data_IF_304684805268
#
_entry.id   IF_304684805268
#
_cell.length_a   1.000
_cell.length_b   1.000
_cell.length_c   1.000
_cell.angle_alpha   90.00
_cell.angle_beta   90.00
_cell.angle_gamma   90.00
#
_symmetry.space_group_name_H-M   'P 1'
#
loop_
_entity.id
_entity.type
_entity.pdbx_description
1 polymer ?
#
# COMPACT_ATOMS: atom_id res chain seq x y z
N UNK A 1 -2.31 8.70 15.47
CA UNK A 1 -0.71 7.96 15.35
C UNK A 1 -0.97 7.49 14.04
N UNK A 2 0.81 8.23 14.17
CA UNK A 2 1.17 7.28 12.41
C UNK A 2 1.89 6.29 12.62
N UNK A 3 1.82 5.42 12.20
CA UNK A 3 2.28 4.37 12.15
C UNK A 3 3.32 4.03 10.91
N UNK A 4 4.60 5.23 10.93
CA UNK A 4 5.89 4.89 9.68
C UNK A 4 6.74 3.73 10.19
N UNK A 5 7.60 3.15 8.94
CA UNK A 5 8.60 3.14 9.28
C UNK A 5 9.87 3.46 8.26
N UNK A 6 11.02 3.26 8.13
CA UNK A 6 11.77 4.39 8.02
C UNK A 6 12.30 3.52 6.26
N UNK A 7 12.85 4.59 5.39
CA UNK A 7 12.72 4.18 4.05
C UNK A 7 11.64 3.69 3.60
N UNK A 8 11.51 3.37 2.03
CA UNK A 8 11.27 3.21 1.14
C UNK A 8 11.47 1.58 0.10
N UNK A 9 12.92 1.03 0.97
CA UNK A 9 12.94 -0.27 0.41
C UNK A 9 11.98 -1.17 0.69
N UNK A 10 10.81 -1.08 1.55
CA UNK A 10 9.85 -2.39 1.77
C UNK A 10 8.41 -1.88 1.32
N UNK A 11 7.53 -2.38 0.71
CA UNK A 11 6.14 -1.91 -0.13
C UNK A 11 5.32 -2.54 1.53
N UNK A 12 5.62 -3.71 2.22
CA UNK A 12 4.89 -4.33 3.02
C UNK A 12 5.80 -4.90 3.91
N UNK A 13 5.65 -4.66 5.25
CA UNK A 13 6.29 -5.28 6.81
C UNK A 13 5.44 -5.67 7.25
N UNK A 14 5.86 -6.79 7.69
CA UNK A 14 4.71 -7.61 8.70
C UNK A 14 5.45 -7.30 9.91
N UNK A 15 5.10 -6.58 10.90
CA UNK A 15 5.72 -6.60 12.55
C UNK A 15 4.44 -7.34 13.46
N UNK A 16 5.35 -7.81 14.46
CA UNK A 16 4.46 -8.70 15.45
C UNK A 16 3.55 -7.38 16.38
N UNK A 17 2.37 -8.00 16.72
CA UNK A 17 1.68 -7.44 18.06
C UNK A 17 1.43 -7.29 19.58
N UNK A 18 1.18 -7.08 20.19
CA UNK A 18 1.12 -7.95 21.79
C UNK A 18 -0.31 -7.05 21.97
N UNK A 19 -1.80 -7.78 22.29
CA UNK A 19 -2.60 -6.86 23.03
C UNK A 19 -2.45 -7.06 24.49
N UNK A 20 -2.28 -5.47 24.80
CA UNK A 20 -2.14 -5.33 26.32
C UNK A 20 -3.28 -4.62 27.21
N UNK A 21 -3.55 -5.63 28.23
CA UNK A 21 -4.79 -5.06 29.16
C UNK A 21 -4.65 -4.89 30.78
N UNK A 22 -4.64 -3.73 30.82
CA UNK A 22 -4.41 -3.15 32.62
C UNK A 22 -3.20 -3.29 32.91
N UNK A 23 -2.48 -2.62 31.61
CA UNK A 23 -1.30 -2.33 32.07
C UNK A 23 -0.07 -2.81 31.33
N UNK A 24 -0.29 -4.32 31.83
CA UNK A 24 0.80 -5.07 31.54
C UNK A 24 0.73 -6.74 31.46
N UNK A 25 -0.85 -6.98 31.34
CA UNK A 25 -1.02 -8.35 30.80
C UNK A 25 -1.15 -8.45 29.81
N UNK A 26 -0.22 -8.96 29.11
CA UNK A 26 -0.13 -9.30 27.32
C UNK A 26 -1.14 -10.42 27.11
N UNK A 27 -2.09 -10.22 26.02
CA UNK A 27 -2.82 -11.51 25.70
C UNK A 27 -1.59 -12.44 24.44
N UNK A 28 -1.69 -13.52 24.86
CA UNK A 28 -1.44 -14.71 23.94
C UNK A 28 -1.55 -14.59 22.46
N UNK A 29 -0.75 -14.77 22.12
CA UNK A 29 -0.63 -14.37 20.72
C UNK A 29 -0.08 -15.84 19.79
N UNK A 30 -0.81 -17.39 20.13
CA UNK A 30 -0.32 -18.40 19.50
C UNK A 30 -0.20 -18.63 18.02
N UNK A 31 -1.03 -18.20 17.32
CA UNK A 31 -0.86 -17.96 15.91
C UNK A 31 -0.05 -16.63 15.11
N UNK A 32 0.71 -16.36 16.11
CA UNK A 32 1.72 -15.24 15.69
C UNK A 32 0.94 -14.07 14.92
N UNK A 33 -0.22 -13.45 14.80
CA UNK A 33 -1.49 -12.79 14.05
C UNK A 33 0.04 -11.52 14.37
N UNK A 34 -0.19 -10.93 13.05
CA UNK A 34 0.74 -9.57 12.59
C UNK A 34 0.12 -8.75 11.84
N UNK A 35 0.52 -7.58 12.34
CA UNK A 35 0.12 -5.93 11.50
C UNK A 35 0.47 -6.15 10.35
N UNK A 36 0.06 -6.00 9.28
CA UNK A 36 1.09 -5.18 8.28
C UNK A 36 1.23 -4.14 7.71
N UNK A 37 2.14 -3.32 7.94
CA UNK A 37 2.52 -2.03 7.58
C UNK A 37 2.78 -2.40 5.77
N UNK A 38 2.33 -1.14 5.08
CA UNK A 38 2.33 -0.87 3.61
C UNK A 38 2.42 0.59 3.65
N UNK A 39 3.23 0.87 2.28
CA UNK A 39 3.10 1.73 1.69
C UNK A 39 2.71 2.16 0.18
N UNK A 40 1.66 2.13 -0.43
CA UNK A 40 1.21 2.24 -1.66
C UNK A 40 2.75 2.51 -2.61
N UNK A 41 3.34 4.00 -2.43
CA UNK A 41 4.57 4.27 -3.42
C UNK A 41 5.61 3.57 -3.49
N UNK A 42 6.30 2.68 -2.26
CA UNK A 42 7.37 2.01 -2.02
C UNK A 42 7.81 1.11 -2.89
N UNK A 43 8.80 0.83 -4.08
CA UNK A 43 9.20 -0.13 -4.56
C UNK A 43 8.01 -0.46 -5.72
N UNK A 44 7.12 0.96 -6.31
CA UNK A 44 6.20 0.89 -6.98
C UNK A 44 6.10 2.36 -7.63
N UNK A 45 7.35 2.76 -8.59
CA UNK A 45 7.60 3.38 -9.20
C UNK A 45 6.90 3.45 -11.07
N UNK A 46 5.63 2.71 -11.22
CA UNK A 46 5.01 2.32 -12.36
C UNK A 46 3.56 2.18 -12.07
N UNK A 47 2.31 2.74 -13.28
CA UNK A 47 1.23 2.01 -13.12
C UNK A 47 1.24 0.60 -13.10
N UNK A 48 2.16 -0.03 -13.33
CA UNK A 48 2.11 -1.77 -13.96
C UNK A 48 1.97 -2.21 -12.57
N UNK A 49 3.56 -1.53 -11.83
CA UNK A 49 3.70 -2.21 -10.66
C UNK A 49 2.69 -1.76 -9.45
N UNK A 50 2.44 -0.94 -9.47
CA UNK A 50 1.52 -0.40 -8.86
C UNK A 50 -0.04 -1.43 -8.49
N UNK A 51 -0.41 -1.27 -10.12
CA UNK A 51 -1.93 -1.88 -10.14
C UNK A 51 -1.52 -3.84 -9.99
N UNK A 52 -0.20 -4.41 -10.16
CA UNK A 52 0.09 -5.82 -9.45
C UNK A 52 0.35 -5.70 -8.05
N UNK A 53 0.21 -4.44 -6.94
CA UNK A 53 0.33 -4.65 -5.68
C UNK A 53 -1.19 -5.75 -4.89
N UNK A 54 -0.95 -6.13 -3.84
CA UNK A 54 -1.99 -7.11 -3.24
C UNK A 54 -3.08 -6.00 -2.90
N UNK A 55 -4.37 -6.29 -3.61
CA UNK A 55 -5.37 -5.83 -3.95
C UNK A 55 -5.60 -5.33 -2.12
N UNK A 56 -5.70 -6.34 -0.77
CA UNK A 56 -5.54 -6.04 0.03
C UNK A 56 -5.38 -4.49 0.57
N UNK A 57 -4.19 -3.91 -0.34
CA UNK A 57 -3.82 -2.59 0.24
C UNK A 57 -4.44 -1.50 -0.09
N UNK A 58 -5.69 -1.78 -1.46
CA UNK A 58 -6.15 -0.95 -2.17
C UNK A 58 -5.65 0.02 -2.36
N UNK A 59 -4.65 -0.06 -2.98
CA UNK A 59 -3.24 0.95 -3.94
C UNK A 59 -4.16 0.88 -4.82
N UNK A 60 -3.93 2.33 -5.19
CA UNK A 60 -4.11 2.74 -7.30
C UNK A 60 -3.33 3.36 -7.30
N UNK A 61 -3.35 3.52 -9.00
CA UNK A 61 -2.37 4.52 -9.26
C UNK A 61 -3.20 6.11 -9.68
N UNK A 62 -2.44 6.88 -9.34
CA UNK A 62 -2.70 8.21 -9.49
C UNK A 62 -2.45 9.10 -10.99
N UNK A 63 -3.30 9.06 -11.81
CA UNK A 63 -2.38 9.15 -13.26
C UNK A 63 -1.88 10.59 -13.16
N UNK A 64 -2.47 11.75 -12.56
CA UNK A 64 -2.25 12.91 -12.69
C UNK A 64 -0.37 12.96 -12.08
N UNK A 65 -0.22 12.74 -10.72
CA UNK A 65 0.50 12.61 -10.02
C UNK A 65 1.89 11.56 -10.35
N UNK A 66 0.96 10.65 -11.15
CA UNK A 66 2.38 9.28 -11.56
C UNK A 66 2.27 8.56 -10.49
N UNK A 67 1.86 8.46 -9.47
CA UNK A 67 2.48 7.99 -7.89
C UNK A 67 1.50 7.04 -7.67
N UNK A 68 1.82 5.74 -7.02
CA UNK A 68 1.05 5.14 -6.53
C UNK A 68 0.32 5.14 -5.23
N UNK A 69 -0.58 5.78 -4.77
CA UNK A 69 -1.22 6.16 -3.31
C UNK A 69 -2.55 5.15 -3.45
N UNK A 70 -2.66 5.87 -2.14
CA UNK A 70 -4.47 5.33 -1.70
C UNK A 70 -5.53 6.63 -2.54
N UNK A 71 -6.93 6.16 -2.65
CA UNK A 71 -7.55 7.15 -3.76
C UNK A 71 -7.83 8.36 -2.47
N UNK A 72 -7.76 8.06 -1.59
CA UNK A 72 -8.19 9.89 -0.19
C UNK A 72 -6.75 10.49 -0.54
N UNK A 73 -5.48 10.17 -1.09
CA UNK A 73 -4.35 10.76 -1.06
C UNK A 73 -3.96 11.36 -2.82
N UNK A 74 -5.13 10.93 -3.99
CA UNK A 74 -4.84 11.16 -5.26
C UNK A 74 -6.23 12.36 -5.07
N UNK A 75 -5.46 13.59 -4.90
CA UNK A 75 -6.44 14.95 -5.29
C UNK A 75 -5.95 15.89 -6.50
N UNK A 76 -6.58 16.66 -6.64
CA UNK A 76 -8.51 16.54 -6.23
C UNK A 76 -9.38 15.75 -6.66
N UNK A 77 -10.41 15.42 -6.55
CA UNK A 77 -11.40 14.33 -6.58
C UNK A 77 -11.99 13.82 -7.89
N UNK A 78 -11.77 14.92 -9.07
CA UNK A 78 -11.22 15.12 -10.47
C UNK A 78 -9.94 13.74 -11.09
N UNK A 79 -9.20 14.15 -9.82
CA UNK A 79 -7.84 13.24 -10.95
C UNK A 79 -8.42 11.33 -10.88
N UNK A 80 -7.82 11.25 -11.84
CA UNK A 80 -8.05 9.86 -12.34
C UNK A 80 -7.19 8.66 -11.69
N UNK A 81 -7.75 8.35 -10.59
CA UNK A 81 -7.33 7.07 -9.55
C UNK A 81 -7.74 5.63 -10.03
N UNK A 82 -6.74 5.47 -10.68
CA UNK A 82 -6.68 3.70 -11.38
C UNK A 82 -6.73 2.80 -9.85
N UNK A 83 -7.65 1.76 -10.32
CA UNK A 83 -7.40 0.39 -9.15
C UNK A 83 -7.57 -0.42 -9.88
N UNK A 84 -7.20 -1.94 -10.03
CA UNK A 84 -7.03 -3.23 -10.47
C UNK A 84 -8.92 -3.61 -11.10
N UNK A 85 -9.10 -3.40 -9.87
CA UNK A 85 -10.82 -3.88 -9.62
C UNK A 85 -12.20 -2.98 -10.71
N UNK A 86 -11.29 -1.88 -11.03
CA UNK A 86 -11.88 -0.76 -12.21
C UNK A 86 -11.56 -1.12 -12.97
N UNK A 87 -13.42 -1.49 -13.79
CA UNK A 87 -13.16 -2.03 -15.39
C UNK A 87 -12.16 -1.37 -16.52
N UNK A 88 -11.25 0.06 -15.90
CA UNK A 88 -10.58 0.87 -17.07
C UNK A 88 -8.72 0.66 -16.37
N UNK A 89 -8.56 -0.73 -16.45
CA UNK A 89 -6.80 -0.85 -15.17
C UNK A 89 -5.67 -1.07 -16.11
N UNK A 90 -5.99 -0.14 -17.35
CA UNK A 90 -4.62 -0.32 -18.75
C UNK A 90 -3.84 0.44 -18.35
N UNK A 91 -2.80 0.28 -17.90
CA UNK A 91 -1.56 1.14 -17.88
C UNK A 91 -0.66 1.23 -19.10
N UNK A 92 -0.51 2.97 -19.78
CA UNK A 92 0.24 3.19 -20.56
C UNK A 92 1.84 3.26 -20.59
N UNK A 93 1.80 3.64 -21.51
CA UNK A 93 3.68 3.29 -21.82
C UNK A 93 4.56 2.48 -21.46
N UNK A 94 4.66 1.19 -21.82
CA UNK A 94 5.10 -0.14 -21.37
C UNK A 94 5.86 -0.05 -21.86
N UNK A 95 7.14 -0.63 -21.01
CA UNK A 95 9.09 0.19 -21.50
C UNK A 95 9.38 -2.02 -21.23
N UNK A 96 10.53 -1.92 -22.18
CA UNK A 96 11.22 -3.45 -21.85
C UNK A 96 12.60 -2.71 -21.93
N UNK A 97 12.91 -3.27 -20.68
CA UNK A 97 14.15 -3.59 -19.61
C UNK A 97 15.44 -4.42 -20.74
N UNK A 98 16.43 -3.89 -20.56
CA UNK A 98 16.96 -5.02 -21.15
C UNK A 98 18.09 -5.97 -20.66
#
# INVERSE_FOLDING_TARGET
>A
MHYDYEGNDISDLPVDLSVVWNGDFVIDNPYNIQAHLYKCFAMRDSCGMCLKADPRFDCGWCVQERKCSLRQECAPLESSWMHPSAGNSRCAHPRINK
#
